data_IF_749826727688
#
_entry.id   IF_749826727688
#
_cell.length_a   1.000
_cell.length_b   1.000
_cell.length_c   1.000
_cell.angle_alpha   90.00
_cell.angle_beta   90.00
_cell.angle_gamma   90.00
#
_symmetry.space_group_name_H-M   'P 1'
#
loop_
_entity.id
_entity.type
_entity.pdbx_description
1 polymer ?
#
# COMPACT_ATOMS: atom_id res chain seq x y z
N UNK A 1 2.43 25.50 -10.68
CA UNK A 1 2.58 25.38 -9.06
C UNK A 1 3.23 24.10 -8.41
N UNK A 2 4.31 25.12 -7.84
CA UNK A 2 5.16 24.12 -6.87
C UNK A 2 4.29 23.23 -5.98
N UNK A 3 4.39 21.90 -6.45
CA UNK A 3 4.13 20.69 -5.64
C UNK A 3 4.94 20.53 -4.28
N UNK A 4 4.22 21.14 -3.07
CA UNK A 4 4.49 21.34 -1.71
C UNK A 4 4.60 19.87 -1.31
N UNK A 5 5.88 19.44 -0.69
CA UNK A 5 6.29 18.51 -0.30
C UNK A 5 5.47 17.88 0.68
N UNK A 6 4.85 16.15 0.35
CA UNK A 6 4.02 15.85 1.21
C UNK A 6 4.80 16.24 3.09
N UNK A 7 5.89 16.23 3.00
CA UNK A 7 6.61 16.95 4.43
C UNK A 7 6.31 18.28 5.13
N UNK A 8 6.50 18.90 4.26
CA UNK A 8 5.87 20.47 4.61
C UNK A 8 4.21 20.63 4.90
N UNK A 9 3.86 19.49 4.20
CA UNK A 9 2.01 19.59 4.54
C UNK A 9 2.48 19.17 5.80
N UNK A 10 2.44 18.15 6.23
CA UNK A 10 2.41 17.57 7.39
C UNK A 10 2.80 18.42 8.43
N UNK A 11 4.16 18.96 8.91
CA UNK A 11 4.77 19.78 9.26
C UNK A 11 3.50 21.25 9.40
N UNK A 12 3.24 21.78 8.58
CA UNK A 12 2.31 22.47 8.46
C UNK A 12 0.81 22.18 9.49
N UNK A 13 0.43 20.73 9.12
CA UNK A 13 -0.54 20.37 9.70
C UNK A 13 -0.32 20.72 11.10
N UNK A 14 0.36 19.47 11.83
CA UNK A 14 1.01 19.51 13.17
C UNK A 14 1.13 20.30 13.51
N UNK A 15 1.83 21.67 12.96
CA UNK A 15 2.08 23.05 13.76
C UNK A 15 0.42 23.72 13.96
N UNK A 16 -0.42 23.23 13.00
CA UNK A 16 -1.39 23.99 12.96
C UNK A 16 -2.37 23.51 14.20
N UNK A 17 -2.47 22.39 13.79
CA UNK A 17 -3.49 21.65 15.66
C UNK A 17 -2.67 22.14 16.77
N UNK A 18 -1.68 21.73 16.94
CA UNK A 18 -0.71 22.09 18.37
C UNK A 18 -0.92 23.66 18.75
N UNK A 19 -0.85 24.47 17.79
CA UNK A 19 -1.00 25.86 17.17
C UNK A 19 -2.51 26.10 18.20
N UNK A 20 -3.45 25.60 17.34
CA UNK A 20 -5.10 25.45 17.80
C UNK A 20 -5.37 25.03 19.33
N UNK A 21 -4.58 24.01 19.66
CA UNK A 21 -4.07 23.19 20.77
C UNK A 21 -3.71 24.17 22.21
N UNK A 22 -2.61 24.51 21.82
CA UNK A 22 -2.39 25.78 22.72
C UNK A 22 -2.67 26.63 23.07
N UNK A 23 -3.24 27.35 21.67
CA UNK A 23 -4.15 28.57 22.25
C UNK A 23 -5.68 28.32 22.60
N UNK A 24 -6.48 27.44 22.57
CA UNK A 24 -7.44 27.08 23.05
C UNK A 24 -7.40 26.51 24.88
N UNK A 25 -6.13 25.87 24.92
CA UNK A 25 -5.51 25.57 26.38
C UNK A 25 -5.38 27.03 27.28
N UNK A 26 -4.13 27.77 26.80
CA UNK A 26 -4.14 29.19 27.33
C UNK A 26 -5.26 29.36 27.59
N UNK A 27 -5.93 30.32 26.82
CA UNK A 27 -7.50 30.75 26.74
C UNK A 27 -8.41 30.53 27.56
N UNK A 28 -8.74 28.75 27.98
CA UNK A 28 -9.10 28.37 29.05
C UNK A 28 -8.95 28.35 30.36
N UNK A 29 -7.23 27.86 30.38
CA UNK A 29 -6.61 28.27 31.35
C UNK A 29 -6.75 29.81 32.52
N UNK A 30 -6.52 30.67 31.32
CA UNK A 30 -6.68 32.14 31.31
C UNK A 30 -8.14 32.69 32.32
N UNK A 31 -8.79 32.09 31.62
CA UNK A 31 -10.36 32.87 31.71
C UNK A 31 -10.79 31.86 33.65
N UNK A 32 -10.30 30.63 33.13
CA UNK A 32 -10.55 30.02 34.83
C UNK A 32 -9.84 30.45 35.65
N UNK A 33 -8.37 30.85 35.82
CA UNK A 33 -7.59 31.48 36.69
C UNK A 33 -8.12 32.87 37.06
N UNK A 34 -8.65 33.43 36.34
CA UNK A 34 -9.52 34.85 36.32
C UNK A 34 -10.66 34.62 36.81
N UNK A 35 -11.37 34.02 36.92
CA UNK A 35 -12.37 33.12 37.59
C UNK A 35 -12.53 32.83 39.08
N UNK A 36 -11.50 32.09 39.39
CA UNK A 36 -11.12 31.20 40.54
C UNK A 36 -10.65 32.82 41.48
N UNK A 37 -10.05 33.55 40.48
CA UNK A 37 -9.47 34.68 41.68
C UNK A 37 -9.93 35.48 42.08
N UNK A 38 -10.89 35.80 40.89
CA UNK A 38 -12.28 36.94 41.20
C UNK A 38 -12.77 36.48 42.36
N UNK A 39 -13.38 35.41 42.28
CA UNK A 39 -14.46 34.72 43.27
C UNK A 39 -13.49 34.59 44.84
N UNK A 40 -12.56 34.06 44.37
CA UNK A 40 -12.14 34.27 45.76
C UNK A 40 -11.96 35.97 46.79
N UNK A 41 -12.24 36.73 45.82
CA UNK A 41 -11.62 38.13 46.35
C UNK A 41 -13.08 38.15 46.70
N UNK A 42 -14.27 38.09 45.92
CA UNK A 42 -15.46 37.87 46.20
C UNK A 42 -15.82 37.50 47.92
N UNK A 43 -15.62 36.08 47.91
CA UNK A 43 -15.57 35.02 49.03
C UNK A 43 -14.54 35.80 50.09
N UNK A 44 -13.80 36.30 49.92
CA UNK A 44 -13.25 36.72 51.23
C UNK A 44 -13.84 38.35 51.37
N UNK A 45 -13.67 39.32 50.62
CA UNK A 45 -15.13 40.14 50.87
C UNK A 45 -16.05 40.15 51.67
N UNK A 46 -16.81 38.89 51.48
CA UNK A 46 -18.16 38.32 51.98
C UNK A 46 -18.00 38.21 53.48
N UNK A 47 -16.53 37.37 53.87
CA UNK A 47 -16.22 37.12 55.36
C UNK A 47 -15.83 38.50 55.84
N UNK A 48 -15.20 39.04 55.36
CA UNK A 48 -15.16 40.52 55.79
C UNK A 48 -16.45 41.43 56.72
N UNK A 49 -17.39 41.07 55.45
CA UNK A 49 -18.62 41.57 56.44
C UNK A 49 -19.25 41.07 57.18
N UNK A 50 -19.23 39.83 57.07
CA UNK A 50 -19.49 38.99 58.24
C UNK A 50 -18.48 38.97 59.45
N UNK A 51 -17.22 39.19 59.19
CA UNK A 51 -16.33 39.62 60.74
C UNK A 51 -17.03 40.98 60.91
N UNK A 52 -16.99 42.14 60.13
CA UNK A 52 -17.87 43.18 60.94
C UNK A 52 -19.03 43.34 61.45
N UNK A 53 -19.76 42.43 61.32
CA UNK A 53 -21.38 42.36 61.46
C UNK A 53 -21.33 41.71 63.05
N UNK A 54 -20.30 40.39 63.08
CA UNK A 54 -20.28 40.17 64.57
C UNK A 54 -19.53 40.64 65.27
N UNK A 55 -18.62 41.90 64.58
CA UNK A 55 -17.79 42.67 65.68
C UNK A 55 -19.04 43.82 66.01
N UNK A 56 -19.80 44.36 65.15
CA UNK A 56 -20.82 45.10 66.00
C UNK A 56 -21.92 44.55 66.63
N UNK A 57 -22.48 43.08 66.43
CA UNK A 57 -23.05 43.15 67.42
C UNK A 57 -22.75 42.54 69.04
N UNK A 58 -21.07 42.60 69.19
CA UNK A 58 -21.14 42.26 70.16
C UNK A 58 -20.52 43.69 70.85
N UNK A 59 -20.51 44.57 70.13
CA UNK A 59 -19.80 46.22 70.47
C UNK A 59 -20.88 46.85 70.49
N UNK A 60 -21.99 47.13 69.80
CA UNK A 60 -23.19 47.98 69.73
C UNK A 60 -24.36 47.36 70.60
N UNK A 61 -24.65 48.45 71.95
CA UNK A 61 -24.99 48.00 73.54
C UNK A 61 -23.87 47.98 74.38
N UNK A 62 -22.89 48.16 74.22
CA UNK A 62 -22.14 48.30 75.09
C UNK A 62 -21.43 49.47 75.07
N UNK A 63 -21.10 50.19 74.09
CA UNK A 63 -20.07 51.16 73.85
C UNK A 63 -20.95 52.28 73.09
N UNK A 64 -20.88 53.95 73.52
CA UNK A 64 -21.34 54.67 72.50
C UNK A 64 -20.90 55.08 71.42
N UNK A 65 -21.52 55.67 70.57
CA UNK A 65 -20.74 55.66 68.55
C UNK A 65 -19.76 55.94 68.89
N UNK A 66 -18.99 56.75 69.72
CA UNK A 66 -17.63 57.82 69.78
C UNK A 66 -16.66 56.55 69.87
N UNK A 67 -16.67 55.66 71.02
CA UNK A 67 -16.24 54.79 71.11
C UNK A 67 -16.28 53.18 70.18
N UNK A 68 -17.10 53.27 69.51
CA UNK A 68 -16.98 52.08 68.76
C UNK A 68 -16.40 52.74 67.47
N UNK A 69 -16.46 53.91 66.91
CA UNK A 69 -15.53 54.84 65.93
C UNK A 69 -13.79 54.33 66.06
N UNK A 70 -13.96 54.41 67.28
CA UNK A 70 -12.04 54.51 67.85
C UNK A 70 -11.67 53.04 68.22
N UNK A 71 -12.46 52.01 68.55
CA UNK A 71 -12.55 50.22 68.26
C UNK A 71 -12.57 49.88 67.03
N UNK A 72 -13.47 50.10 66.07
CA UNK A 72 -12.98 50.11 64.27
C UNK A 72 -11.53 50.93 63.79
N UNK A 73 -10.98 51.65 64.67
CA UNK A 73 -9.73 52.39 64.37
C UNK A 73 -8.63 51.21 64.26
N UNK A 74 -8.95 50.79 65.89
CA UNK A 74 -7.83 49.90 66.28
C UNK A 74 -7.53 48.50 65.64
N UNK A 75 -9.15 47.99 65.42
CA UNK A 75 -9.15 46.55 65.15
C UNK A 75 -9.14 46.58 63.29
N UNK A 76 -9.09 47.61 62.53
CA UNK A 76 -8.82 48.13 61.12
C UNK A 76 -7.39 47.89 60.81
N UNK A 77 -6.41 48.06 61.93
CA UNK A 77 -5.03 47.65 61.86
C UNK A 77 -4.39 46.45 61.73
N UNK A 78 -5.23 45.48 62.63
CA UNK A 78 -4.83 44.29 62.79
C UNK A 78 -4.94 42.98 61.15
N UNK A 79 -5.67 43.33 60.73
CA UNK A 79 -6.00 42.39 59.37
C UNK A 79 -5.53 42.83 58.13
N UNK A 80 -4.88 41.61 57.43
CA UNK A 80 -4.31 42.19 56.16
C UNK A 80 -5.28 42.43 54.67
N UNK A 81 -5.05 43.68 54.57
CA UNK A 81 -5.49 44.45 53.94
C UNK A 81 -7.36 44.82 54.61
N UNK A 82 -7.15 45.45 56.24
CA UNK A 82 -8.00 45.63 56.52
C UNK A 82 -8.91 46.70 57.03
N UNK A 83 -8.37 48.15 56.23
CA UNK A 83 -8.73 49.28 56.55
C UNK A 83 -9.30 49.70 55.66
N UNK A 84 -9.97 49.00 54.85
CA UNK A 84 -11.01 49.53 53.77
C UNK A 84 -12.22 48.74 53.44
N UNK A 85 -13.07 49.47 54.53
CA UNK A 85 -14.17 49.37 54.72
C UNK A 85 -15.10 50.61 55.25
N UNK A 86 -16.35 50.64 55.00
CA UNK A 86 -17.43 51.65 55.77
C UNK A 86 -18.42 51.19 56.43
N UNK A 87 -19.10 51.95 57.21
CA UNK A 87 -20.51 51.19 57.93
C UNK A 87 -21.15 52.63 58.07
N UNK A 88 -22.67 52.70 57.59
CA UNK A 88 -23.92 53.65 57.96
C UNK A 88 -25.17 52.74 58.74
N UNK A 89 -25.86 53.94 58.88
CA UNK A 89 -27.36 53.37 59.72
C UNK A 89 -27.89 53.28 58.79
N UNK A 90 -29.67 53.17 58.93
CA UNK A 90 -30.47 53.19 58.19
C UNK A 90 -31.14 54.94 57.44
N UNK A 91 -30.13 56.05 58.71
CA UNK A 91 -30.13 57.08 57.83
C UNK A 91 -29.37 57.63 57.17
N UNK A 92 -28.19 57.11 56.79
CA UNK A 92 -26.88 57.56 56.21
C UNK A 92 -26.04 57.89 56.73
N UNK A 93 -26.18 58.00 58.50
CA UNK A 93 -25.25 58.74 59.12
C UNK A 93 -23.74 57.49 59.40
N UNK A 94 -22.96 57.84 58.94
CA UNK A 94 -21.49 57.01 58.98
C UNK A 94 -21.51 56.69 60.70
N UNK A 95 -21.55 55.81 60.94
CA UNK A 95 -20.48 54.98 62.00
C UNK A 95 -19.24 54.75 62.23
N UNK A 96 -18.32 54.16 60.83
CA UNK A 96 -17.12 54.30 60.39
C UNK A 96 -16.98 54.70 58.85
N UNK A 97 -16.01 54.99 58.61
CA UNK A 97 -14.85 55.12 57.34
C UNK A 97 -13.65 55.18 57.05
N UNK A 98 -13.15 54.52 56.78
CA UNK A 98 -11.95 54.00 56.30
C UNK A 98 -11.16 55.36 55.99
N UNK A 99 -10.16 56.33 55.79
CA UNK A 99 -9.40 57.36 55.56
C UNK A 99 -9.09 57.00 54.18
N UNK A 100 -8.80 55.83 53.42
CA UNK A 100 -8.74 56.12 51.84
C UNK A 100 -9.64 56.02 50.91
N UNK A 101 -10.99 55.39 51.79
CA UNK A 101 -12.77 55.44 50.93
C UNK A 101 -13.36 56.76 51.69
N UNK A 102 -12.65 57.45 52.68
CA UNK A 102 -13.21 59.22 52.73
C UNK A 102 -12.33 60.27 52.04
N UNK A 103 -11.28 59.73 51.93
CA UNK A 103 -10.62 60.77 50.94
C UNK A 103 -10.84 60.45 49.48
N UNK A 104 -11.25 59.42 49.18
CA UNK A 104 -11.79 59.04 48.16
C UNK A 104 -13.27 58.93 47.67
N UNK A 105 -14.21 59.85 48.57
CA UNK A 105 -15.12 60.16 48.19
C UNK A 105 -15.95 58.97 47.71
N UNK A 106 -15.95 57.88 48.26
CA UNK A 106 -16.63 56.24 47.93
C UNK A 106 -18.33 56.36 48.36
N UNK A 107 -19.13 56.55 47.66
CA UNK A 107 -20.39 56.53 48.37
C UNK A 107 -20.56 55.14 48.88
N UNK A 108 -21.69 55.02 49.81
CA UNK A 108 -22.18 53.57 50.29
C UNK A 108 -23.67 53.91 49.99
N UNK A 109 -24.26 52.82 49.42
CA UNK A 109 -25.72 52.45 49.32
C UNK A 109 -26.54 52.21 50.75
N UNK A 110 -27.46 52.52 50.81
CA UNK A 110 -28.61 52.73 51.95
C UNK A 110 -28.84 51.66 52.25
N UNK A 111 -28.69 51.30 53.25
CA UNK A 111 -29.63 49.50 53.94
C UNK A 111 -30.88 49.50 53.00
N UNK A 112 -31.64 50.61 52.67
CA UNK A 112 -32.83 49.97 52.15
C UNK A 112 -32.93 49.81 50.60
N UNK A 113 -31.20 50.25 49.97
CA UNK A 113 -31.18 49.88 48.68
C UNK A 113 -30.79 48.34 48.46
N UNK A 114 -30.32 47.65 49.80
CA UNK A 114 -29.22 46.87 49.76
C UNK A 114 -30.20 45.43 50.29
N UNK A 115 -29.63 44.39 49.40
CA UNK A 115 -29.86 43.29 49.21
C UNK A 115 -29.05 42.27 50.44
N UNK A 116 -29.72 41.48 50.96
CA UNK A 116 -29.14 40.43 52.09
C UNK A 116 -28.08 39.95 50.94
N UNK A 117 -27.68 39.72 49.93
CA UNK A 117 -26.45 38.88 49.12
C UNK A 117 -25.87 39.53 49.20
N UNK A 118 -26.29 41.08 48.82
CA UNK A 118 -24.84 42.44 48.81
C UNK A 118 -24.92 42.89 47.26
N UNK A 119 -23.91 43.95 46.77
CA UNK A 119 -23.92 44.09 45.81
C UNK A 119 -22.35 43.99 44.91
N UNK A 120 -21.58 43.54 44.51
CA UNK A 120 -20.26 43.49 44.11
C UNK A 120 -20.32 44.52 43.21
N UNK A 121 -19.10 45.46 42.99
CA UNK A 121 -18.67 46.25 42.23
C UNK A 121 -17.51 46.99 41.98
N UNK A 122 -16.24 47.06 40.78
CA UNK A 122 -15.04 47.55 41.00
C UNK A 122 -15.20 49.10 41.08
N UNK A 123 -14.25 50.08 41.65
CA UNK A 123 -13.79 51.91 41.21
C UNK A 123 -12.32 52.03 41.35
N UNK A 124 -12.36 52.59 40.86
CA UNK A 124 -10.83 53.07 40.84
C UNK A 124 -11.22 54.52 41.88
N UNK A 125 -10.13 54.44 43.05
CA UNK A 125 -10.30 55.39 44.17
C UNK A 125 -8.89 55.45 44.44
N UNK A 126 -8.32 57.16 44.50
CA UNK A 126 -6.60 57.53 44.40
C UNK A 126 -6.02 56.96 43.42
N UNK A 127 -6.54 56.36 42.42
CA UNK A 127 -5.78 55.45 41.29
C UNK A 127 -5.61 54.16 41.56
N UNK A 128 -5.80 53.89 42.23
CA UNK A 128 -6.03 52.44 42.69
C UNK A 128 -7.41 51.53 42.66
N UNK A 129 -7.14 50.89 42.08
CA UNK A 129 -8.71 50.09 41.55
C UNK A 129 -8.87 48.89 42.48
N UNK A 130 -10.30 49.05 43.02
CA UNK A 130 -10.51 48.53 44.37
C UNK A 130 -11.91 47.48 43.68
N UNK A 131 -12.24 46.53 44.64
CA UNK A 131 -13.39 45.67 44.46
C UNK A 131 -14.27 45.95 45.67
N UNK A 132 -15.00 45.70 45.27
CA UNK A 132 -16.27 46.60 46.60
C UNK A 132 -17.27 45.41 46.57
N UNK A 133 -17.91 44.88 47.76
CA UNK A 133 -18.96 44.10 48.08
C UNK A 133 -19.78 45.14 49.31
N UNK A 134 -21.07 45.30 49.31
CA UNK A 134 -21.71 46.57 49.43
C UNK A 134 -22.99 45.63 50.54
N UNK A 135 -23.17 45.17 51.63
CA UNK A 135 -24.23 44.26 52.37
C UNK A 135 -25.23 44.64 53.21
N UNK A 136 -26.47 44.81 52.95
CA UNK A 136 -27.43 45.05 54.10
C UNK A 136 -27.08 43.97 55.58
N UNK A 137 -26.78 44.46 56.60
CA UNK A 137 -26.53 43.48 57.92
C UNK A 137 -27.28 43.77 59.10
N UNK A 138 -28.21 43.10 59.72
CA UNK A 138 -29.05 43.64 61.10
C UNK A 138 -28.12 42.58 61.79
N UNK A 139 -28.04 44.32 63.14
CA UNK A 139 -27.59 43.93 64.37
C UNK A 139 -28.32 44.59 65.07
N UNK A 140 -29.35 43.75 66.01
CA UNK A 140 -29.59 44.18 67.06
C UNK A 140 -31.19 44.56 66.72
N UNK A 141 -31.39 43.91 65.63
CA UNK A 141 -32.88 44.16 64.80
C UNK A 141 -32.86 45.64 63.96
N UNK A 142 -31.72 46.43 64.05
CA UNK A 142 -31.29 47.63 63.05
C UNK A 142 -30.83 47.68 61.75
N UNK A 143 -31.23 47.69 61.28
CA UNK A 143 -30.61 47.86 59.33
C UNK A 143 -29.15 48.52 59.38
N UNK A 144 -28.08 47.90 59.08
CA UNK A 144 -26.67 48.81 58.63
C UNK A 144 -26.30 48.30 57.10
N UNK A 145 -25.64 49.33 56.43
CA UNK A 145 -24.83 48.69 55.20
C UNK A 145 -23.31 48.59 55.70
N UNK A 146 -23.08 48.17 55.61
CA UNK A 146 -21.49 47.50 55.06
C UNK A 146 -20.89 46.81 54.22
N UNK A 147 -19.98 48.25 53.43
CA UNK A 147 -19.23 48.44 52.50
C UNK A 147 -17.44 47.70 52.70
N UNK A 148 -17.16 46.86 52.53
CA UNK A 148 -15.71 46.40 52.37
C UNK A 148 -15.12 46.12 50.90
N UNK A 149 -14.21 46.49 51.37
CA UNK A 149 -13.04 47.02 49.62
C UNK A 149 -12.05 45.59 49.47
N UNK A 150 -11.23 45.08 48.60
CA UNK A 150 -9.71 45.17 48.18
C UNK A 150 -9.08 45.38 46.98
N UNK A 151 -7.75 45.72 47.06
CA UNK A 151 -7.27 46.26 45.75
C UNK A 151 -6.88 45.05 44.95
N UNK A 152 -6.65 45.79 43.87
CA UNK A 152 -7.33 44.47 42.51
C UNK A 152 -5.95 44.60 42.05
N UNK A 153 -4.75 45.70 42.24
CA UNK A 153 -3.36 45.84 41.64
C UNK A 153 -2.77 44.59 41.18
N UNK A 154 -2.25 44.00 42.88
CA UNK A 154 -1.36 42.53 42.72
C UNK A 154 -1.63 41.69 41.66
N UNK A 155 -3.59 41.27 41.90
CA UNK A 155 -4.18 40.61 41.27
C UNK A 155 -4.04 40.46 39.72
N UNK A 156 -4.46 41.78 39.35
CA UNK A 156 -4.53 42.51 37.78
C UNK A 156 -2.92 41.92 37.28
N UNK A 157 -2.16 42.29 37.94
CA UNK A 157 -0.49 42.63 37.40
C UNK A 157 0.15 40.60 37.18
N UNK A 158 -0.11 40.15 38.40
CA UNK A 158 -0.26 38.77 38.36
C UNK A 158 -0.92 37.84 37.28
N UNK A 159 -2.55 38.07 36.53
CA UNK A 159 -3.13 37.77 35.68
C UNK A 159 -2.35 38.34 34.71
N UNK A 160 -1.96 39.54 34.38
CA UNK A 160 -1.24 40.41 33.26
C UNK A 160 0.20 39.25 32.92
N UNK A 161 0.90 39.14 34.02
CA UNK A 161 2.24 38.70 33.82
C UNK A 161 1.83 36.66 33.60
N UNK A 162 0.93 36.01 33.79
CA UNK A 162 0.31 35.25 33.53
C UNK A 162 -0.08 35.03 31.90
N UNK A 163 -0.55 36.05 31.64
CA UNK A 163 -1.01 36.40 30.09
C UNK A 163 0.17 36.44 29.53
N UNK A 164 1.34 37.28 29.36
CA UNK A 164 2.58 37.47 29.00
C UNK A 164 3.51 36.27 28.90
N UNK A 165 3.33 35.83 29.83
CA UNK A 165 4.10 34.37 29.74
C UNK A 165 3.60 33.13 28.61
N UNK A 166 1.86 33.04 28.81
CA UNK A 166 1.64 32.23 27.49
C UNK A 166 1.85 32.93 26.09
N UNK A 167 1.64 34.42 26.14
CA UNK A 167 1.91 34.56 24.66
C UNK A 167 3.81 34.81 24.05
N UNK A 168 4.50 34.53 25.38
CA UNK A 168 5.84 34.52 24.95
C UNK A 168 6.22 32.75 24.64
N UNK A 169 5.83 31.93 25.81
CA UNK A 169 5.90 30.59 25.73
C UNK A 169 5.05 30.01 24.66
N UNK A 170 3.99 30.38 24.23
CA UNK A 170 3.56 29.84 22.83
C UNK A 170 3.96 29.54 22.00
N UNK A 171 4.30 31.09 21.02
CA UNK A 171 5.07 30.82 20.38
C UNK A 171 6.80 30.11 19.74
N UNK A 172 7.16 29.74 21.05
CA UNK A 172 8.39 29.41 21.11
C UNK A 172 8.19 27.99 21.33
N UNK A 173 6.90 27.31 22.18
CA UNK A 173 7.04 25.93 21.87
C UNK A 173 6.53 25.43 20.51
N UNK A 174 6.10 26.43 19.66
CA UNK A 174 5.37 26.04 18.41
C UNK A 174 6.74 26.53 17.32
N UNK A 175 7.95 26.83 17.99
CA UNK A 175 9.02 26.78 17.39
C UNK A 175 9.55 25.77 16.98
N UNK A 176 9.93 25.28 18.69
CA UNK A 176 10.74 24.21 18.23
C UNK A 176 9.76 22.86 18.34
N UNK A 177 8.54 22.31 18.50
CA UNK A 177 8.09 21.38 17.64
C UNK A 177 7.70 21.71 16.19
N UNK A 178 8.23 22.67 15.47
CA UNK A 178 7.61 22.56 14.20
C UNK A 178 9.42 22.53 13.40
N UNK A 179 10.48 23.06 13.97
CA UNK A 179 11.94 22.58 14.37
C UNK A 179 12.35 20.78 14.28
N UNK A 180 11.55 20.45 15.22
CA UNK A 180 12.19 18.98 15.53
C UNK A 180 11.04 18.52 14.53
N UNK A 181 10.00 18.77 14.86
CA UNK A 181 9.12 17.70 13.83
C UNK A 181 9.52 17.65 11.92
N UNK A 182 10.17 18.58 11.61
CA UNK A 182 10.79 18.84 10.48
C UNK A 182 11.89 18.12 9.97
N UNK A 183 13.00 18.05 11.21
CA UNK A 183 14.14 17.15 11.31
C UNK A 183 13.80 15.52 11.54
N UNK A 184 12.36 15.23 12.29
CA UNK A 184 12.03 13.72 12.46
C UNK A 184 11.72 13.42 11.24
N UNK A 185 10.60 14.33 10.32
CA UNK A 185 9.96 13.77 9.32
C UNK A 185 10.96 13.60 7.78
N UNK A 186 12.30 14.88 8.05
CA UNK A 186 13.36 14.40 6.98
C UNK A 186 13.99 13.18 7.58
N UNK A 187 14.44 12.62 8.59
CA UNK A 187 15.00 11.60 9.10
C UNK A 187 14.01 10.38 8.70
N UNK A 188 12.65 9.93 9.13
CA UNK A 188 11.66 9.09 8.49
C UNK A 188 11.62 8.91 7.33
N UNK A 189 11.52 9.82 6.52
CA UNK A 189 11.73 9.45 5.15
C UNK A 189 12.36 9.42 3.82
N UNK A 190 13.96 9.53 4.71
CA UNK A 190 15.07 9.43 3.99
C UNK A 190 14.95 7.93 3.25
N UNK A 191 14.70 6.90 3.96
CA UNK A 191 14.94 5.92 2.99
C UNK A 191 14.13 5.50 2.20
N UNK A 192 13.18 6.53 1.88
CA UNK A 192 11.67 6.78 0.71
C UNK A 192 12.76 7.12 -0.34
N UNK A 193 13.19 8.30 -0.18
CA UNK A 193 13.76 8.74 -1.27
C UNK A 193 15.12 8.08 -1.91
N UNK A 194 15.90 7.20 -0.87
CA UNK A 194 16.63 6.41 -1.80
C UNK A 194 16.32 4.77 -2.49
N UNK A 195 14.78 4.82 -2.38
CA UNK A 195 14.13 4.21 -3.18
C UNK A 195 13.63 4.66 -4.41
N UNK A 196 13.22 5.63 -4.18
CA UNK A 196 12.87 6.44 -5.31
C UNK A 196 14.36 6.66 -6.09
N UNK A 197 15.67 7.02 -5.80
CA UNK A 197 16.45 7.24 -7.01
C UNK A 197 16.79 5.86 -7.03
N UNK A 198 16.92 4.76 -6.24
CA UNK A 198 17.27 3.12 -7.04
C UNK A 198 16.84 3.15 -8.37
N UNK A 199 14.97 3.38 -7.95
CA UNK A 199 13.64 3.22 -8.89
C UNK A 199 14.08 3.39 -10.47
N UNK A 200 14.86 4.77 -10.01
CA UNK A 200 14.99 5.69 -11.06
C UNK A 200 16.03 5.39 -12.06
N UNK A 201 16.87 4.86 -11.01
CA UNK A 201 18.29 4.17 -12.07
C UNK A 201 18.10 2.65 -12.88
N UNK A 202 16.76 1.98 -12.35
CA UNK A 202 16.80 0.98 -12.83
C UNK A 202 16.01 0.61 -13.99
N UNK A 203 16.73 0.39 -15.47
CA UNK A 203 16.58 0.55 -16.50
C UNK A 203 16.31 -0.64 -17.45
N UNK A 204 16.35 -0.62 -18.76
CA UNK A 204 16.34 -2.26 -18.98
C UNK A 204 17.96 -2.70 -19.35
N UNK A 205 19.17 -1.92 -18.91
CA UNK A 205 20.42 -2.89 -19.11
C UNK A 205 20.46 -3.11 -17.36
N UNK A 206 19.70 -2.88 -16.54
CA UNK A 206 20.26 -2.93 -14.97
C UNK A 206 18.70 -3.32 -14.31
N UNK A 207 18.21 -4.01 -14.90
CA UNK A 207 17.06 -5.02 -14.51
C UNK A 207 17.24 -5.98 -13.79
N UNK A 208 18.89 -6.43 -13.55
CA UNK A 208 19.31 -7.19 -12.58
C UNK A 208 19.33 -6.56 -10.90
N UNK A 209 19.35 -5.32 -11.40
CA UNK A 209 19.55 -4.38 -9.91
C UNK A 209 18.45 -4.10 -8.65
N UNK A 210 18.77 -4.39 -7.40
CA UNK A 210 17.49 -4.39 -6.40
C UNK A 210 17.09 -3.17 -5.60
N UNK A 211 16.33 -2.75 -5.63
CA UNK A 211 16.04 -1.54 -4.50
C UNK A 211 16.41 -2.03 -3.23
N UNK A 212 17.34 -1.09 -2.17
CA UNK A 212 18.03 -1.54 -0.64
C UNK A 212 16.49 -1.51 0.00
N UNK A 213 16.21 -2.39 0.74
CA UNK A 213 15.64 -3.18 1.68
C UNK A 213 16.11 -2.87 2.91
N UNK A 214 15.19 -1.66 3.72
CA UNK A 214 15.36 -1.01 5.30
C UNK A 214 15.25 -1.94 6.22
N UNK A 215 16.05 -2.36 7.34
CA UNK A 215 15.78 -3.41 8.01
C UNK A 215 14.66 -2.82 9.31
N UNK A 216 13.71 -2.39 8.98
CA UNK A 216 12.69 -1.27 9.84
C UNK A 216 11.53 -2.40 10.42
N UNK A 217 11.07 -3.64 9.41
CA UNK A 217 9.51 -3.98 10.04
C UNK A 217 8.57 -3.52 10.05
N UNK A 218 8.67 -2.61 9.34
CA UNK A 218 7.28 -1.94 8.87
C UNK A 218 6.99 -2.29 8.07
N UNK A 219 5.77 -1.23 7.04
CA UNK A 219 5.72 -0.43 5.60
C UNK A 219 6.45 -0.23 4.80
N UNK A 220 7.33 0.39 5.25
CA UNK A 220 9.03 0.67 4.83
C UNK A 220 10.01 -0.30 4.12
N UNK A 221 9.78 -1.29 5.15
CA UNK A 221 10.67 -2.83 4.43
C UNK A 221 9.72 -3.36 3.71
N UNK A 222 8.62 -3.26 3.93
CA UNK A 222 7.98 -4.65 2.52
C UNK A 222 7.80 -3.83 1.65
N UNK A 223 7.51 -2.42 1.06
CA UNK A 223 7.11 -1.84 -0.18
C UNK A 223 8.59 -2.04 -1.07
N UNK A 224 9.34 -2.19 -0.61
CA UNK A 224 10.92 -2.31 -1.69
C UNK A 224 11.02 -3.98 -1.89
N UNK A 225 10.37 -4.86 -0.89
CA UNK A 225 10.48 -6.48 -1.09
C UNK A 225 9.41 -6.66 -2.11
N UNK A 226 8.54 -6.03 -2.31
CA UNK A 226 7.23 -6.63 -3.15
C UNK A 226 7.93 -5.85 -4.46
N UNK A 227 8.33 -4.70 -4.59
CA UNK A 227 8.42 -3.93 -5.71
C UNK A 227 9.69 -5.15 -6.20
N UNK A 228 11.14 -5.37 -5.24
CA UNK A 228 11.82 -6.81 -5.95
C UNK A 228 10.52 -7.88 -6.84
N UNK A 229 10.30 -8.00 -5.73
CA UNK A 229 9.66 -9.86 -6.52
C UNK A 229 9.21 -9.15 -7.82
N UNK A 230 8.48 -7.93 -7.92
CA UNK A 230 8.25 -7.82 -9.16
C UNK A 230 9.36 -6.82 -10.41
N UNK A 231 10.45 -6.92 -10.06
CA UNK A 231 11.78 -6.55 -10.75
C UNK A 231 12.24 -7.80 -11.29
N UNK A 232 12.02 -8.79 -10.53
CA UNK A 232 12.69 -10.58 -10.96
C UNK A 232 11.82 -10.95 -11.87
N UNK A 233 10.20 -11.03 -11.43
CA UNK A 233 9.09 -11.43 -12.52
C UNK A 233 9.36 -10.26 -14.14
N UNK A 234 9.75 -9.30 -13.95
CA UNK A 234 9.89 -8.70 -15.27
C UNK A 234 11.59 -8.92 -15.84
N UNK A 235 12.42 -8.66 -14.94
CA UNK A 235 13.77 -9.54 -15.44
C UNK A 235 13.49 -10.94 -15.75
N UNK A 236 12.91 -11.71 -15.23
CA UNK A 236 12.37 -13.44 -16.19
C UNK A 236 11.88 -13.41 -16.87
N UNK A 237 11.03 -12.67 -17.28
CA UNK A 237 10.08 -12.80 -18.32
C UNK A 237 10.57 -11.65 -19.75
N UNK A 238 11.80 -11.01 -19.57
CA UNK A 238 12.32 -10.30 -20.86
C UNK A 238 13.91 -10.76 -20.67
N UNK A 239 14.23 -12.11 -20.42
CA UNK A 239 15.60 -12.75 -20.40
C UNK A 239 14.76 -14.05 -21.05
N UNK A 240 13.67 -14.68 -21.47
CA UNK A 240 13.02 -15.01 -22.21
C UNK A 240 12.75 -14.68 -23.22
N UNK A 241 12.03 -13.38 -23.45
CA UNK A 241 12.19 -12.99 -24.74
C UNK A 241 13.81 -12.80 -25.45
N UNK A 242 14.45 -12.15 -24.77
CA UNK A 242 15.90 -11.67 -25.63
C UNK A 242 16.51 -13.57 -26.27
N UNK A 243 16.42 -14.18 -24.88
CA UNK A 243 16.53 -15.76 -25.69
C UNK A 243 15.60 -16.38 -26.57
N UNK A 244 14.34 -16.29 -26.51
CA UNK A 244 13.69 -16.43 -27.64
C UNK A 244 13.66 -15.79 -29.16
N UNK A 245 14.34 -14.28 -29.14
CA UNK A 245 14.58 -13.74 -30.59
C UNK A 245 15.98 -13.77 -30.70
N UNK A 246 17.28 -14.35 -29.96
CA UNK A 246 18.43 -15.00 -30.05
C UNK A 246 18.33 -16.33 -30.66
N UNK A 247 17.72 -17.46 -30.13
CA UNK A 247 17.16 -18.72 -30.56
C UNK A 247 16.99 -18.20 -32.19
N UNK A 248 15.92 -17.88 -32.13
CA UNK A 248 14.67 -17.62 -33.21
C UNK A 248 15.62 -17.00 -34.61
N UNK A 249 16.35 -16.33 -34.38
CA UNK A 249 17.22 -15.45 -35.47
C UNK A 249 18.65 -16.26 -35.91
N UNK A 250 18.87 -17.32 -34.69
CA UNK A 250 20.15 -18.30 -34.96
C UNK A 250 19.22 -19.42 -35.71
N UNK A 251 18.08 -19.90 -35.77
CA UNK A 251 17.47 -21.17 -36.24
C UNK A 251 17.09 -20.46 -37.62
N UNK A 252 16.56 -19.11 -38.10
CA UNK A 252 15.76 -18.48 -38.95
C UNK A 252 17.01 -18.75 -39.95
N UNK A 253 18.42 -18.21 -39.83
CA UNK A 253 19.56 -17.90 -40.83
C UNK A 253 20.29 -18.95 -41.34
N UNK A 254 19.88 -20.22 -41.18
CA UNK A 254 20.23 -21.54 -41.97
C UNK A 254 19.63 -21.77 -42.69
N UNK A 255 18.43 -21.89 -42.45
CA UNK A 255 17.95 -22.33 -43.98
C UNK A 255 17.58 -20.99 -44.93
N UNK A 256 17.82 -20.01 -44.54
CA UNK A 256 17.84 -18.05 -45.58
C UNK A 256 19.15 -18.59 -46.22
N UNK A 257 20.20 -18.62 -45.33
CA UNK A 257 21.80 -18.78 -45.78
C UNK A 257 21.54 -20.29 -46.96
N UNK A 258 20.91 -21.54 -46.85
CA UNK A 258 20.61 -22.31 -47.61
C UNK A 258 20.25 -22.13 -48.95
N UNK A 259 18.97 -21.82 -49.30
CA UNK A 259 18.15 -21.00 -49.80
C UNK A 259 19.31 -20.40 -50.88
N UNK A 260 19.66 -19.69 -50.12
CA UNK A 260 20.65 -18.12 -51.17
C UNK A 260 21.66 -18.98 -51.67
N UNK A 261 22.28 -19.99 -50.96
CA UNK A 261 23.94 -20.75 -51.38
C UNK A 261 23.28 -21.39 -52.42
N UNK A 262 22.35 -22.30 -52.18
CA UNK A 262 21.19 -22.99 -53.50
C UNK A 262 21.48 -22.48 -54.79
N UNK A 263 20.43 -21.31 -54.26
CA UNK A 263 20.00 -20.52 -55.53
C UNK A 263 21.73 -19.99 -55.94
N UNK A 264 22.02 -19.63 -55.51
CA UNK A 264 23.83 -18.66 -55.84
C UNK A 264 24.54 -19.69 -56.94
N UNK A 265 24.86 -20.66 -56.27
CA UNK A 265 25.37 -22.05 -56.93
C UNK A 265 24.04 -22.39 -58.38
N UNK A 266 23.50 -22.22 -58.36
CA UNK A 266 22.60 -22.76 -59.61
C UNK A 266 22.69 -21.50 -60.58
N UNK A 267 22.93 -20.34 -60.40
CA UNK A 267 22.98 -19.49 -61.19
C UNK A 267 24.56 -19.31 -61.51
N UNK A 268 25.55 -19.59 -60.77
CA UNK A 268 26.78 -18.95 -61.27
C UNK A 268 27.18 -19.51 -62.50
N UNK A 269 27.06 -21.02 -63.24
CA UNK A 269 27.49 -21.36 -64.82
C UNK A 269 25.88 -22.05 -64.89
N UNK A 270 25.83 -22.02 -66.22
CA UNK A 270 25.10 -22.67 -67.37
C UNK A 270 24.96 -24.71 -66.55
N UNK A 271 23.49 -25.14 -66.23
CA UNK A 271 23.30 -26.50 -66.00
C UNK A 271 22.57 -27.54 -66.97
N UNK A 272 22.31 -28.42 -66.41
CA UNK A 272 21.39 -28.71 -67.41
C UNK A 272 20.03 -28.77 -66.67
N UNK A 273 18.55 -29.24 -67.18
CA UNK A 273 17.65 -29.01 -66.99
C UNK A 273 17.16 -29.80 -65.40
N UNK A 274 17.85 -31.05 -65.50
CA UNK A 274 17.27 -31.63 -64.16
C UNK A 274 18.38 -31.36 -63.17
N UNK A 275 19.39 -31.01 -62.76
CA UNK A 275 20.49 -30.08 -62.13
C UNK A 275 19.31 -28.64 -61.79
N UNK A 276 19.10 -28.00 -62.52
CA UNK A 276 18.26 -27.17 -61.87
C UNK A 276 17.02 -27.12 -61.57
N UNK A 277 16.31 -28.11 -61.31
CA UNK A 277 15.10 -28.68 -61.09
C UNK A 277 15.34 -29.28 -59.75
N UNK A 278 16.78 -30.05 -59.55
CA UNK A 278 17.31 -30.81 -57.95
C UNK A 278 17.40 -29.33 -57.49
N UNK A 279 18.22 -27.96 -58.04
CA UNK A 279 18.20 -27.31 -57.05
C UNK A 279 17.22 -26.61 -56.48
N UNK A 280 15.85 -26.03 -57.37
CA UNK A 280 14.73 -25.90 -57.04
C UNK A 280 14.12 -26.28 -55.93
N UNK A 281 13.96 -27.75 -56.38
CA UNK A 281 13.28 -28.98 -55.42
C UNK A 281 14.12 -28.26 -53.42
N UNK A 282 15.41 -28.53 -53.74
CA UNK A 282 16.08 -28.06 -52.63
C UNK A 282 15.63 -26.74 -51.79
N UNK A 283 15.77 -25.69 -52.58
CA UNK A 283 15.25 -24.27 -52.45
C UNK A 283 13.40 -23.71 -51.67
N UNK A 284 12.76 -25.03 -52.57
CA UNK A 284 11.12 -25.21 -52.28
C UNK A 284 10.83 -26.02 -50.48
N UNK A 285 11.71 -27.13 -50.78
CA UNK A 285 12.06 -27.85 -49.28
C UNK A 285 12.35 -27.15 -48.02
N UNK A 286 13.26 -26.32 -48.74
CA UNK A 286 13.92 -25.12 -47.49
C UNK A 286 12.87 -24.03 -46.92
N UNK A 287 12.22 -23.62 -47.98
CA UNK A 287 11.26 -22.61 -47.85
C UNK A 287 10.04 -23.17 -47.31
N UNK A 288 9.62 -24.52 -47.39
CA UNK A 288 8.63 -24.93 -46.98
C UNK A 288 8.89 -24.91 -45.08
N UNK A 289 9.80 -25.42 -44.75
CA UNK A 289 10.49 -25.45 -43.43
C UNK A 289 10.86 -24.14 -42.78
N UNK A 290 10.90 -23.11 -43.47
CA UNK A 290 10.93 -21.72 -43.26
C UNK A 290 10.02 -21.41 -42.33
N UNK A 291 8.77 -21.69 -43.71
CA UNK A 291 7.41 -21.34 -43.37
C UNK A 291 6.94 -21.66 -42.01
N UNK A 292 7.11 -22.97 -42.08
CA UNK A 292 6.95 -24.05 -40.78
C UNK A 292 7.49 -23.81 -39.60
N UNK A 293 8.50 -22.86 -39.55
CA UNK A 293 9.46 -22.75 -37.75
C UNK A 293 8.75 -21.40 -37.84
N UNK A 294 8.29 -20.81 -38.78
CA UNK A 294 7.56 -19.55 -38.52
C UNK A 294 6.40 -19.31 -37.75
N UNK A 295 5.52 -20.34 -38.35
CA UNK A 295 4.69 -20.70 -37.83
C UNK A 295 4.59 -21.35 -36.75
N UNK A 296 5.32 -21.91 -36.22
CA UNK A 296 5.44 -22.27 -35.03
C UNK A 296 6.33 -21.43 -33.80
N UNK A 297 6.82 -20.29 -34.51
CA UNK A 297 7.13 -19.09 -33.75
C UNK A 297 6.12 -18.51 -33.08
N UNK A 298 5.30 -18.25 -34.45
CA UNK A 298 3.93 -17.24 -34.02
C UNK A 298 3.41 -17.76 -33.38
N UNK A 299 2.86 -19.57 -32.94
CA UNK A 299 2.50 -20.12 -32.26
C UNK A 299 2.47 -20.23 -30.96
N UNK A 300 4.28 -20.10 -30.71
CA UNK A 300 4.66 -19.67 -29.50
C UNK A 300 4.39 -18.39 -28.64
N UNK A 301 4.64 -17.08 -29.58
CA UNK A 301 4.69 -15.90 -29.29
C UNK A 301 3.09 -15.42 -28.86
N UNK A 302 1.99 -16.22 -29.34
CA UNK A 302 0.58 -16.33 -29.28
C UNK A 302 0.34 -16.85 -27.75
N UNK A 303 0.88 -18.11 -27.39
CA UNK A 303 0.99 -18.64 -26.55
C UNK A 303 1.27 -17.83 -25.25
N UNK A 304 2.55 -17.31 -25.25
CA UNK A 304 3.27 -16.53 -24.24
C UNK A 304 2.52 -14.87 -23.96
N UNK A 305 1.45 -14.73 -24.50
CA UNK A 305 1.02 -13.07 -24.92
C UNK A 305 -0.06 -13.35 -24.26
N UNK A 306 -1.13 -14.65 -23.95
CA UNK A 306 -2.16 -15.10 -23.34
C UNK A 306 -3.25 -15.25 -24.30
N UNK A 307 -2.69 -14.89 -25.83
CA UNK A 307 -3.84 -14.41 -27.33
C UNK A 307 -4.11 -15.54 -27.93
N UNK A 308 -3.73 -16.58 -27.85
CA UNK A 308 -4.27 -17.92 -28.32
C UNK A 308 -5.69 -18.07 -28.00
N UNK A 309 -6.04 -18.03 -28.73
CA UNK A 309 -7.77 -17.92 -28.55
C UNK A 309 -7.94 -19.39 -29.45
N UNK A 310 -8.07 -20.64 -28.69
CA UNK A 310 -8.66 -21.80 -28.78
C UNK A 310 -9.65 -22.17 -29.16
N UNK A 311 -10.98 -22.37 -30.14
CA UNK A 311 -12.12 -22.79 -30.04
C UNK A 311 -12.54 -23.58 -29.31
N UNK A 312 -12.72 -23.98 -28.39
CA UNK A 312 -13.35 -24.78 -26.92
C UNK A 312 -14.12 -25.21 -27.31
N UNK A 313 -14.46 -26.55 -27.99
CA UNK A 313 -15.73 -27.17 -28.18
C UNK A 313 -15.71 -28.56 -27.49
N UNK A 314 -16.87 -29.04 -26.94
CA UNK A 314 -16.89 -30.64 -26.77
C UNK A 314 -16.68 -31.42 -28.20
N UNK A 315 -15.90 -32.05 -28.12
CA UNK A 315 -15.50 -32.78 -29.23
C UNK A 315 -15.06 -34.35 -29.17
N UNK A 316 -14.65 -35.99 -29.77
CA UNK A 316 -14.81 -36.78 -29.75
C UNK A 316 -13.06 -36.66 -30.18
N UNK A 317 -12.30 -37.53 -29.58
CA UNK A 317 -10.84 -37.79 -29.58
C UNK A 317 -10.99 -38.77 -30.44
N UNK A 318 -11.40 -39.58 -30.39
CA UNK A 318 -11.41 -41.28 -31.25
C UNK A 318 -10.78 -40.98 -32.70
N UNK A 319 -12.21 -40.06 -33.67
CA UNK A 319 -11.69 -39.51 -34.94
C UNK A 319 -10.38 -38.76 -35.04
N UNK A 320 -10.23 -37.78 -34.17
CA UNK A 320 -8.73 -36.93 -33.96
C UNK A 320 -7.81 -38.33 -34.29
N UNK A 321 -7.58 -38.60 -33.32
CA UNK A 321 -6.46 -39.94 -33.05
C UNK A 321 -6.11 -40.82 -34.09
N UNK A 322 -7.66 -41.32 -34.63
CA UNK A 322 -7.74 -42.06 -35.76
C UNK A 322 -7.05 -41.21 -37.23
N UNK A 323 -7.39 -40.27 -37.37
CA UNK A 323 -7.00 -39.32 -38.34
C UNK A 323 -5.29 -38.93 -38.70
N UNK A 324 -4.56 -38.81 -37.26
CA UNK A 324 -3.05 -38.64 -37.30
C UNK A 324 -2.50 -39.75 -37.26
N UNK A 325 -3.30 -40.93 -36.77
CA UNK A 325 -2.66 -42.23 -36.49
C UNK A 325 -2.68 -42.44 -38.21
N UNK A 326 -3.44 -42.59 -39.04
CA UNK A 326 -3.82 -42.57 -40.54
C UNK A 326 -2.81 -42.14 -41.36
N UNK A 327 -2.31 -40.90 -40.86
CA UNK A 327 -1.48 -40.35 -41.37
C UNK A 327 -0.02 -40.69 -41.36
N UNK A 328 0.35 -40.88 -40.19
CA UNK A 328 1.49 -41.50 -39.49
C UNK A 328 2.09 -42.86 -39.65
N UNK A 329 0.88 -43.70 -40.43
CA UNK A 329 1.33 -44.74 -40.98
C UNK A 329 1.62 -44.63 -41.68
N UNK A 330 1.22 -44.19 -42.95
CA UNK A 330 2.02 -43.71 -44.33
C UNK A 330 3.45 -43.45 -44.32
N UNK A 331 3.78 -42.64 -42.84
CA UNK A 331 5.06 -42.46 -42.67
C UNK A 331 6.12 -43.41 -42.42
N UNK A 332 5.45 -43.97 -41.29
CA UNK A 332 5.62 -45.12 -41.17
C UNK A 332 6.55 -46.68 -42.19
N UNK A 333 5.41 -46.69 -42.78
CA UNK A 333 5.21 -47.76 -43.78
C UNK A 333 6.43 -47.24 -44.79
N UNK A 334 6.60 -45.69 -45.05
CA UNK A 334 7.54 -45.80 -46.21
C UNK A 334 9.46 -45.68 -45.68
N UNK A 335 9.06 -46.26 -44.09
CA UNK A 335 10.51 -46.17 -43.51
C UNK A 335 10.44 -47.78 -43.29
N UNK A 336 9.59 -48.46 -43.38
CA UNK A 336 9.34 -50.25 -42.84
C UNK A 336 9.25 -50.06 -41.34
N UNK A 337 8.68 -49.59 -40.50
CA UNK A 337 8.84 -49.29 -39.45
C UNK A 337 6.91 -49.84 -39.20
N UNK A 338 7.16 -50.93 -38.46
CA UNK A 338 5.63 -51.35 -37.88
C UNK A 338 4.72 -50.49 -36.94
N UNK A 339 3.36 -49.42 -37.78
CA UNK A 339 2.80 -49.08 -36.87
C UNK A 339 1.39 -49.21 -36.64
N UNK A 340 0.78 -49.81 -35.18
CA UNK A 340 -0.51 -49.77 -34.36
C UNK A 340 -1.25 -48.60 -33.52
N UNK A 341 -2.13 -48.99 -33.83
CA UNK A 341 -3.11 -47.60 -33.68
C UNK A 341 -3.87 -48.88 -32.66
N UNK A 342 -4.50 -48.57 -31.33
CA UNK A 342 -5.67 -49.07 -30.33
C UNK A 342 -6.70 -47.69 -29.92
N UNK A 343 -7.53 -48.53 -30.27
CA UNK A 343 -8.63 -46.90 -30.23
C UNK A 343 -9.61 -47.64 -29.46
N UNK A 344 -10.49 -47.26 -28.71
CA UNK A 344 -11.46 -48.20 -28.31
C UNK A 344 -12.95 -47.56 -29.07
N UNK A 345 -13.59 -48.25 -29.16
CA UNK A 345 -14.66 -48.81 -29.39
C UNK A 345 -15.64 -47.48 -28.81
N UNK A 346 -15.98 -46.90 -28.24
CA UNK A 346 -16.71 -45.79 -27.51
C UNK A 346 -15.84 -44.41 -27.57
N UNK A 347 -16.82 -43.30 -27.65
CA UNK A 347 -16.55 -41.99 -28.11
C UNK A 347 -15.38 -41.32 -26.90
N UNK A 348 -14.73 -40.95 -26.58
CA UNK A 348 -13.82 -39.79 -25.39
C UNK A 348 -14.27 -38.51 -26.01
N UNK A 349 -14.83 -38.03 -25.37
CA UNK A 349 -15.42 -36.58 -25.17
C UNK A 349 -14.31 -35.46 -24.35
N UNK A 350 -13.93 -34.45 -24.58
CA UNK A 350 -13.11 -33.34 -24.27
C UNK A 350 -13.39 -32.46 -24.32
N UNK A 351 -12.94 -31.10 -24.05
CA UNK A 351 -13.58 -29.61 -24.41
C UNK A 351 -12.08 -29.04 -25.07
N UNK A 352 -12.34 -29.04 -26.20
CA UNK A 352 -10.66 -28.38 -26.81
C UNK A 352 -11.07 -27.83 -27.93
N UNK A 353 -10.02 -27.53 -28.68
CA UNK A 353 -9.95 -27.16 -30.31
C UNK A 353 -9.39 -28.20 -30.73
N UNK A 354 -10.47 -29.06 -31.68
CA UNK A 354 -9.87 -30.40 -32.42
C UNK A 354 -8.70 -30.13 -33.52
N UNK A 355 -8.47 -28.72 -34.11
CA UNK A 355 -7.07 -28.42 -34.81
C UNK A 355 -5.86 -28.25 -34.07
N UNK A 356 -5.95 -27.83 -32.93
CA UNK A 356 -5.13 -27.83 -31.88
C UNK A 356 -4.43 -29.04 -31.04
N UNK A 357 -5.36 -30.08 -31.11
CA UNK A 357 -5.37 -31.06 -30.57
C UNK A 357 -5.15 -32.36 -31.67
N UNK A 358 -5.05 -31.94 -33.08
CA UNK A 358 -4.85 -32.82 -34.11
C UNK A 358 -3.33 -32.68 -34.07
N UNK A 359 -3.08 -31.13 -34.24
CA UNK A 359 -1.91 -30.75 -34.25
C UNK A 359 -0.50 -31.52 -32.97
N UNK A 360 -1.08 -31.42 -32.01
CA UNK A 360 -0.67 -31.94 -30.36
C UNK A 360 -0.21 -33.53 -31.20
N UNK A 361 -1.00 -34.25 -31.92
CA UNK A 361 -0.46 -35.45 -31.98
C UNK A 361 0.14 -36.15 -33.35
N UNK A 362 0.15 -35.20 -34.34
CA UNK A 362 1.24 -35.40 -35.14
C UNK A 362 2.68 -34.90 -34.53
N UNK A 363 2.78 -34.37 -33.98
CA UNK A 363 3.72 -33.15 -33.15
C UNK A 363 4.36 -34.76 -32.95
N UNK A 364 3.78 -35.58 -32.02
CA UNK A 364 4.55 -36.70 -30.89
C UNK A 364 4.08 -37.90 -31.69
N UNK A 365 3.87 -38.39 -32.44
CA UNK A 365 3.20 -39.67 -33.69
C UNK A 365 4.57 -39.09 -34.30
N UNK A 366 4.66 -38.21 -35.41
CA UNK A 366 6.30 -38.04 -36.00
C UNK A 366 7.12 -37.85 -35.44
N UNK A 367 7.53 -37.81 -34.45
CA UNK A 367 9.16 -37.28 -33.19
C UNK A 367 9.02 -39.29 -33.29
N UNK A 368 7.99 -39.73 -32.99
CA UNK A 368 8.16 -41.42 -33.18
C UNK A 368 8.34 -42.35 -33.92
N UNK A 369 7.92 -42.04 -34.79
CA UNK A 369 8.63 -42.39 -36.09
C UNK A 369 9.77 -41.75 -36.94
N UNK A 370 9.91 -40.87 -36.40
CA UNK A 370 11.23 -39.53 -36.71
C UNK A 370 12.63 -40.90 -36.13
N UNK A 371 12.48 -40.60 -34.88
CA UNK A 371 13.48 -41.41 -34.02
C UNK A 371 13.33 -42.76 -34.15
N UNK A 372 12.45 -43.83 -34.56
CA UNK A 372 12.54 -44.64 -35.11
C UNK A 372 13.22 -45.22 -36.08
N UNK A 373 14.56 -45.93 -35.76
CA UNK A 373 14.88 -46.63 -37.51
C UNK A 373 14.44 -48.10 -37.93
N UNK A 374 14.37 -48.66 -36.90
CA UNK A 374 13.50 -50.09 -37.59
C UNK A 374 12.89 -50.68 -35.71
N UNK A 375 11.80 -51.33 -36.17
CA UNK A 375 11.00 -51.71 -35.12
C UNK A 375 9.26 -51.16 -35.15
N UNK A 376 8.73 -50.45 -33.97
CA UNK A 376 7.58 -50.37 -33.78
C UNK A 376 7.40 -48.67 -33.15
N UNK A 377 5.99 -48.40 -33.61
CA UNK A 377 5.04 -47.28 -33.13
C UNK A 377 3.96 -47.69 -32.68
N UNK A 378 3.76 -48.02 -31.54
CA UNK A 378 2.14 -47.83 -31.06
C UNK A 378 1.36 -46.39 -30.28
N UNK A 379 0.40 -46.28 -31.04
CA UNK A 379 -0.65 -44.94 -30.66
C UNK A 379 -1.90 -46.15 -29.74
N UNK A 380 -1.83 -45.25 -28.52
CA UNK A 380 -3.02 -45.52 -27.69
C UNK A 380 -3.83 -44.97 -26.77
N UNK A 381 -5.18 -45.09 -27.33
CA UNK A 381 -5.98 -44.15 -26.85
C UNK A 381 -6.85 -44.91 -25.58
N UNK A 382 -7.31 -44.62 -23.95
CA UNK A 382 -7.77 -44.74 -23.41
C UNK A 382 -8.76 -43.88 -22.26
N UNK A 383 -9.85 -44.48 -21.62
CA UNK A 383 -10.57 -42.93 -20.64
C UNK A 383 -10.40 -44.09 -19.30
N UNK A 384 -10.56 -43.78 -18.76
CA UNK A 384 -10.26 -44.13 -17.33
C UNK A 384 -10.56 -42.80 -15.78
N UNK A 385 -11.28 -43.18 -15.15
CA UNK A 385 -11.55 -42.28 -13.99
C UNK A 385 -11.89 -40.79 -14.85
N UNK A 386 -12.18 -40.27 -15.46
CA UNK A 386 -12.35 -38.56 -16.05
C UNK A 386 -11.81 -38.12 -16.22
N UNK A 387 -10.63 -38.92 -17.26
CA UNK A 387 -9.46 -38.13 -18.06
C UNK A 387 -9.44 -39.45 -19.54
N UNK A 388 -8.98 -38.68 -20.51
CA UNK A 388 -8.53 -39.50 -21.57
C UNK A 388 -6.98 -39.56 -21.22
N UNK A 389 -6.63 -40.84 -21.71
CA UNK A 389 -4.96 -40.96 -22.10
C UNK A 389 -4.45 -41.41 -23.44
N UNK A 390 -4.06 -40.73 -24.05
CA UNK A 390 -3.05 -40.51 -25.21
C UNK A 390 -1.56 -41.20 -25.19
N UNK A 391 -1.47 -42.44 -25.23
CA UNK A 391 0.10 -43.16 -25.11
C UNK A 391 0.93 -42.85 -26.25
N UNK A 392 1.64 -42.58 -26.97
CA UNK A 392 2.40 -42.79 -28.19
C UNK A 392 3.95 -43.49 -27.74
N UNK A 393 4.15 -44.48 -28.00
CA UNK A 393 5.48 -45.41 -27.61
C UNK A 393 6.04 -45.82 -29.16
N UNK A 394 7.54 -45.49 -28.57
CA UNK A 394 8.39 -46.16 -29.76
C UNK A 394 9.68 -46.76 -29.13
N UNK A 395 10.08 -47.82 -29.97
CA UNK A 395 11.17 -48.41 -29.99
C UNK A 395 12.44 -47.94 -30.62
N UNK A 396 12.65 -46.73 -30.79
CA UNK A 396 13.46 -46.03 -31.06
C UNK A 396 14.93 -45.58 -30.45
N UNK A 397 15.50 -44.77 -30.62
CA UNK A 397 16.74 -44.46 -29.97
C UNK A 397 16.77 -44.25 -28.34
N UNK A 398 15.26 -43.69 -28.69
CA UNK A 398 15.47 -43.42 -26.67
C UNK A 398 16.26 -41.75 -26.08
N UNK A 399 15.78 -41.48 -25.32
CA UNK A 399 16.22 -40.23 -24.37
C UNK A 399 16.81 -40.65 -23.18
N UNK A 400 18.33 -39.57 -23.10
CA UNK A 400 18.81 -40.11 -21.97
C UNK A 400 18.59 -39.52 -20.76
N UNK A 401 18.30 -39.98 -19.38
CA UNK A 401 17.94 -39.11 -18.17
C UNK A 401 17.92 -37.81 -17.86
N UNK A 402 19.24 -37.57 -18.24
CA UNK A 402 19.67 -35.91 -18.07
C UNK A 402 18.77 -34.83 -19.33
N UNK A 403 18.51 -35.49 -19.78
CA UNK A 403 17.63 -34.63 -21.64
C UNK A 403 16.44 -34.60 -21.08
N UNK A 404 15.79 -35.79 -20.12
CA UNK A 404 14.52 -35.73 -20.45
C UNK A 404 13.41 -34.65 -19.53
N UNK A 405 13.93 -34.14 -18.56
CA UNK A 405 13.55 -32.50 -17.76
C UNK A 405 13.58 -31.75 -19.04
N UNK A 406 14.23 -31.54 -19.85
CA UNK A 406 14.23 -30.43 -20.78
C UNK A 406 13.80 -30.66 -22.30
N UNK A 407 13.48 -31.59 -22.55
CA UNK A 407 12.92 -31.99 -24.28
C UNK A 407 11.45 -31.06 -24.70
N UNK A 408 10.65 -30.47 -23.14
CA UNK A 408 9.43 -29.96 -23.59
C UNK A 408 10.19 -28.14 -23.65
N UNK A 409 11.54 -27.89 -23.87
CA UNK A 409 11.92 -26.81 -23.12
C UNK A 409 12.55 -26.18 -25.15
N UNK A 410 11.53 -25.24 -25.17
CA UNK A 410 12.18 -24.13 -26.43
C UNK A 410 13.77 -24.45 -27.36
N UNK A 411 13.89 -24.68 -28.53
CA UNK A 411 14.75 -24.93 -29.39
C UNK A 411 15.44 -25.96 -28.49
N UNK A 412 15.09 -27.05 -27.60
CA UNK A 412 16.15 -27.90 -27.19
C UNK A 412 16.50 -29.50 -28.23
N UNK A 413 17.16 -29.88 -28.41
CA UNK A 413 17.52 -30.53 -28.88
C UNK A 413 18.75 -31.79 -27.94
N UNK A 414 18.93 -32.86 -27.85
CA UNK A 414 19.36 -33.85 -27.30
C UNK A 414 20.41 -34.18 -28.05
N UNK A 415 20.28 -34.15 -29.34
CA UNK A 415 21.82 -34.37 -30.20
C UNK A 415 21.20 -33.34 -31.27
N UNK A 416 22.43 -32.53 -31.80
CA UNK A 416 22.64 -31.19 -32.14
C UNK A 416 23.05 -31.70 -33.73
N UNK A 417 23.82 -32.57 -34.01
CA UNK A 417 24.12 -33.11 -35.33
C UNK A 417 23.31 -34.19 -35.92
N UNK A 418 22.71 -35.19 -35.14
CA UNK A 418 21.40 -36.06 -35.96
C UNK A 418 20.30 -35.28 -36.40
N UNK A 419 20.07 -34.34 -35.59
CA UNK A 419 18.43 -33.92 -35.15
C UNK A 419 18.61 -32.65 -36.43
N UNK A 420 19.69 -32.26 -37.02
CA UNK A 420 20.10 -30.91 -38.45
C UNK A 420 19.48 -32.42 -39.46
N UNK A 421 20.23 -33.39 -40.12
CA UNK A 421 19.66 -34.18 -41.20
C UNK A 421 18.19 -34.81 -40.88
N UNK A 422 17.60 -34.77 -40.02
CA UNK A 422 16.16 -35.18 -39.60
C UNK A 422 15.40 -33.79 -39.44
N UNK A 423 15.67 -32.98 -39.35
CA UNK A 423 15.05 -31.96 -39.87
C UNK A 423 14.01 -31.25 -38.42
N UNK A 424 14.31 -30.45 -37.48
CA UNK A 424 13.55 -30.25 -36.95
C UNK A 424 14.14 -28.78 -35.47
N UNK A 425 13.56 -27.82 -35.63
CA UNK A 425 13.47 -26.64 -34.99
C UNK A 425 13.47 -26.77 -33.28
N UNK A 426 12.87 -28.25 -32.78
CA UNK A 426 12.77 -28.31 -30.94
C UNK A 426 12.13 -27.21 -30.87
N UNK A 427 11.02 -27.31 -31.67
CA UNK A 427 9.93 -26.49 -31.18
C UNK A 427 8.29 -27.23 -31.03
N UNK A 428 8.41 -28.42 -31.66
CA UNK A 428 7.14 -29.19 -31.75
C UNK A 428 6.69 -29.76 -30.07
N UNK A 429 7.92 -30.19 -29.42
CA UNK A 429 7.41 -30.82 -27.99
C UNK A 429 7.15 -29.58 -27.28
N UNK A 430 7.42 -28.27 -27.33
CA UNK A 430 7.27 -27.19 -26.34
C UNK A 430 5.89 -26.66 -27.15
N UNK A 431 5.40 -26.51 -28.19
CA UNK A 431 4.17 -26.49 -28.91
C UNK A 431 3.46 -27.62 -28.31
N UNK A 432 3.84 -29.16 -28.21
CA UNK A 432 2.75 -29.85 -27.89
C UNK A 432 2.16 -29.82 -26.47
N UNK A 433 3.21 -29.43 -25.73
CA UNK A 433 3.37 -28.97 -23.96
C UNK A 433 2.14 -27.96 -24.07
N UNK A 434 2.80 -26.78 -24.37
CA UNK A 434 1.57 -25.61 -24.65
C UNK A 434 -0.17 -26.17 -25.57
N UNK A 435 -0.51 -27.04 -25.99
CA UNK A 435 -1.46 -27.45 -26.34
C UNK A 435 -1.95 -28.27 -25.43
N UNK A 436 -1.23 -29.11 -24.46
CA UNK A 436 -2.20 -29.93 -23.12
C UNK A 436 -2.26 -29.03 -22.28
N UNK A 437 -1.64 -28.15 -22.20
CA UNK A 437 -1.28 -27.06 -20.73
C UNK A 437 -2.82 -26.42 -21.12
N UNK A 438 -3.08 -25.41 -22.30
CA UNK A 438 -3.78 -24.91 -22.73
C UNK A 438 -5.50 -25.99 -22.51
N UNK A 439 -5.33 -26.99 -22.31
CA UNK A 439 -6.28 -27.66 -22.42
C UNK A 439 -6.64 -28.54 -21.00
N UNK A 440 -5.97 -27.67 -20.21
CA UNK A 440 -5.98 -28.58 -18.58
C UNK A 440 -5.25 -30.10 -18.55
N UNK A 441 -4.96 -30.47 -19.39
CA UNK A 441 -4.30 -31.52 -19.44
C UNK A 441 -2.34 -32.02 -19.09
N UNK A 442 -1.82 -32.86 -18.98
CA UNK A 442 -0.63 -33.09 -18.67
C UNK A 442 -0.19 -33.83 -19.74
N UNK A 443 1.30 -33.43 -20.15
CA UNK A 443 2.03 -34.55 -21.32
C UNK A 443 3.34 -34.65 -20.40
N UNK A 444 3.32 -36.40 -20.46
CA UNK A 444 5.13 -36.77 -19.43
C UNK A 444 5.47 -38.24 -20.66
N UNK A 445 7.36 -38.07 -20.51
CA UNK A 445 7.98 -38.57 -21.26
C UNK A 445 8.50 -39.35 -20.42
N UNK A 446 8.87 -40.59 -20.70
CA UNK A 446 9.37 -41.99 -20.11
C UNK A 446 10.14 -42.71 -21.23
N UNK A 447 11.28 -42.60 -21.01
CA UNK A 447 12.20 -43.09 -22.03
C UNK A 447 13.37 -43.93 -21.45
N UNK A 448 14.01 -44.84 -22.16
CA UNK A 448 15.67 -45.07 -21.51
C UNK A 448 16.79 -45.22 -22.95
N UNK A 449 17.21 -44.55 -22.88
CA UNK A 449 18.48 -44.50 -24.30
C UNK A 449 18.84 -46.48 -24.93
N UNK A 450 18.17 -46.13 -26.01
CA UNK A 450 18.44 -47.46 -26.92
C UNK A 450 17.08 -48.53 -26.68
N UNK A 451 16.15 -48.23 -25.80
CA UNK A 451 14.74 -49.11 -25.39
C UNK A 451 13.67 -48.29 -25.87
N UNK A 452 13.45 -46.90 -26.56
CA UNK A 452 12.53 -45.85 -27.48
C UNK A 452 11.61 -45.12 -26.24
N UNK A 453 11.04 -44.46 -26.73
CA UNK A 453 10.44 -43.72 -25.87
C UNK A 453 8.62 -43.85 -25.89
N UNK A 454 8.46 -43.55 -24.57
CA UNK A 454 6.59 -43.28 -24.65
C UNK A 454 6.20 -42.06 -23.63
N UNK A 455 5.38 -41.15 -24.44
CA UNK A 455 5.13 -39.75 -24.27
C UNK A 455 3.08 -40.08 -23.72
N UNK A 456 3.19 -40.00 -22.70
CA UNK A 456 1.68 -39.83 -21.86
C UNK A 456 0.86 -38.60 -22.10
N UNK A 457 0.03 -38.15 -22.82
CA UNK A 457 -0.90 -36.71 -22.93
C UNK A 457 -1.80 -37.45 -22.23
N UNK A 458 -2.55 -36.84 -21.13
CA UNK A 458 -3.44 -36.47 -20.12
C UNK A 458 -4.59 -35.46 -20.70
N UNK A 459 -6.01 -35.62 -20.51
CA UNK A 459 -6.88 -35.02 -21.17
C UNK A 459 -7.89 -34.88 -20.27
N UNK A 460 -8.78 -34.13 -19.71
CA UNK A 460 -9.78 -34.34 -18.57
C UNK A 460 -11.00 -34.29 -19.54
N UNK A 461 -12.02 -35.21 -19.73
CA UNK A 461 -13.12 -36.00 -20.19
C UNK A 461 -13.77 -34.74 -20.12
N UNK A 462 -14.81 -34.20 -20.60
CA UNK A 462 -16.12 -33.69 -20.71
C UNK A 462 -17.30 -34.37 -19.61
N UNK A 463 -17.33 -33.89 -18.92
CA UNK A 463 -18.43 -34.71 -17.86
C UNK A 463 -19.47 -34.50 -18.40
N UNK A 464 -20.14 -36.04 -18.39
CA UNK A 464 -20.80 -35.91 -18.86
C UNK A 464 -22.31 -34.95 -18.16
N UNK A 465 -22.90 -34.36 -18.59
CA UNK A 465 -24.12 -33.69 -17.72
C UNK A 465 -25.46 -34.78 -18.14
N UNK A 466 -25.35 -35.41 -16.99
CA UNK A 466 -26.49 -36.27 -16.22
C UNK A 466 -27.93 -35.72 -16.48
#
# INVERSE_FOLDING_TARGET
MRRTSIRFRLTVWYSAILALALVTFGALSWLTIRHILFKTVDDTLADRVEGVRRFMEHQIGALSVEEIRDEFKEHSVLGPGGDLFQVCDAQGVWLYRSVPLENGDVPIPLPSTLSAVGQAGGRVVGGVELRFLARRVEVLGKPYAVQVAAPMGELKDGLAGFGWALVVLTPLVLLVAALGGSWMSKRALRPIDRIIESARSIGEQSLAQRLPVPATGDELQRLPETLNQMLARIESAFRRVVEFTADASHELRTPVALIRTTAELALRKTREGAEYRQALEEVHSESLRTTDLIENLLTLARADAGKAALDQREIDLVPIVREASLQAEKLAHAKNIAFRAELPGAPLCTVGDAGALRRLLLIVIDNAVKYTKEGQVTVRLTGNNGVSQVQVSDTGVGIAAGDLPRIFERFYRADKSRSRELGGAGLGLAIAKWIVEAHRGSIEAQSQPHQGSTFLITLPLAREIS
#
